data_IF_345043173838
#
_entry.id   IF_345043173838
#
_cell.length_a   1.000
_cell.length_b   1.000
_cell.length_c   1.000
_cell.angle_alpha   90.00
_cell.angle_beta   90.00
_cell.angle_gamma   90.00
#
_symmetry.space_group_name_H-M   'P 1'
#
loop_
_entity.id
_entity.type
_entity.pdbx_description
1 polymer ?
#
# COMPACT_ATOMS: atom_id res chain seq x y z
N UNK A 1 -20.67 5.72 -9.70
CA UNK A 1 -20.09 4.98 -8.93
C UNK A 1 -18.91 3.64 -9.05
N UNK A 2 -19.62 2.97 -9.65
CA UNK A 2 -18.26 1.98 -9.92
C UNK A 2 -17.25 1.96 -11.23
N UNK A 3 -17.18 3.49 -12.05
CA UNK A 3 -15.89 3.22 -12.67
C UNK A 3 -14.81 4.50 -11.51
N UNK A 4 -15.54 4.73 -10.72
CA UNK A 4 -14.93 5.80 -9.61
C UNK A 4 -14.09 4.70 -8.67
N UNK A 5 -14.42 3.53 -8.20
CA UNK A 5 -14.29 2.96 -7.31
C UNK A 5 -13.14 1.35 -7.70
N UNK A 6 -13.47 0.90 -9.54
CA UNK A 6 -12.27 0.47 -9.37
C UNK A 6 -10.62 0.85 -9.46
N UNK A 7 -10.32 1.85 -9.40
CA UNK A 7 -9.22 2.68 -9.78
C UNK A 7 -8.67 2.31 -7.75
N UNK A 8 -9.51 2.50 -6.89
CA UNK A 8 -8.98 2.29 -5.14
C UNK A 8 -9.41 0.55 -5.00
N UNK A 9 -10.06 -0.12 -5.69
CA UNK A 9 -10.01 -1.50 -5.61
C UNK A 9 -9.27 -2.05 -6.16
N UNK A 10 -8.61 -1.72 -7.63
CA UNK A 10 -7.03 -2.56 -8.06
C UNK A 10 -6.33 -1.98 -6.94
N UNK A 11 -6.28 -0.38 -6.14
CA UNK A 11 -4.89 -0.09 -5.71
C UNK A 11 -5.25 -1.26 -4.31
N UNK A 12 -6.01 -1.52 -4.25
CA UNK A 12 -6.29 -2.05 -2.45
C UNK A 12 -5.45 -3.42 -2.15
N UNK A 13 -5.34 -4.11 -3.70
CA UNK A 13 -5.20 -5.37 -4.44
C UNK A 13 -3.52 -5.42 -4.75
N UNK A 14 -2.77 -4.08 -4.96
CA UNK A 14 -1.58 -3.31 -5.35
C UNK A 14 -0.42 -3.44 -3.85
N UNK A 15 0.38 -4.51 -3.74
CA UNK A 15 0.91 -4.91 -2.71
C UNK A 15 2.76 -4.95 -3.39
N UNK A 16 2.83 -3.79 -3.62
CA UNK A 16 4.40 -3.28 -4.43
C UNK A 16 5.22 -3.32 -3.32
N UNK A 17 5.10 -3.03 -2.07
CA UNK A 17 5.85 -3.19 -0.62
C UNK A 17 6.92 -3.75 -0.58
N UNK A 18 6.30 -5.52 -0.59
CA UNK A 18 6.90 -6.53 -0.61
C UNK A 18 7.74 -6.72 -1.71
N UNK A 19 8.00 -6.53 -2.91
CA UNK A 19 8.59 -7.11 -3.88
C UNK A 19 9.99 -6.63 -3.50
N UNK A 20 10.18 -5.68 -2.75
CA UNK A 20 11.89 -5.36 -3.16
C UNK A 20 12.53 -6.01 -1.85
N UNK A 21 11.86 -6.36 -0.86
CA UNK A 21 12.08 -6.86 0.40
C UNK A 21 12.39 -8.47 0.12
N UNK A 22 11.38 -8.97 -1.27
CA UNK A 22 11.03 -10.39 -1.76
C UNK A 22 12.72 -10.56 -2.20
N UNK A 23 12.89 -9.31 -3.27
CA UNK A 23 13.79 -9.44 -3.87
C UNK A 23 15.25 -10.40 -3.56
N UNK A 24 15.38 -8.75 -2.56
CA UNK A 24 16.47 -9.48 -1.58
C UNK A 24 16.68 -10.17 -1.02
N UNK A 25 15.82 -11.19 -0.58
CA UNK A 25 15.72 -12.86 0.25
C UNK A 25 15.90 -13.67 -0.97
N UNK A 26 15.44 -13.49 -2.10
CA UNK A 26 15.47 -14.57 -3.41
C UNK A 26 17.12 -14.13 -3.60
N UNK A 27 17.52 -13.02 -3.92
CA UNK A 27 18.80 -12.97 -4.04
C UNK A 27 20.27 -13.35 -2.92
N UNK A 28 19.83 -13.67 -1.92
CA UNK A 28 20.72 -14.31 -0.82
C UNK A 28 20.64 -15.46 -1.19
N UNK A 29 19.52 -16.15 -1.24
CA UNK A 29 19.36 -17.83 -1.94
C UNK A 29 19.69 -18.59 -3.38
N UNK A 30 19.72 -17.13 -4.34
CA UNK A 30 20.30 -18.12 -5.30
C UNK A 30 21.64 -17.25 -6.12
N UNK A 31 22.63 -17.81 -6.59
CA UNK A 31 23.49 -17.59 -6.67
C UNK A 31 23.99 -16.62 -8.28
N UNK A 32 22.69 -16.81 -9.26
CA UNK A 32 22.53 -16.11 -10.68
C UNK A 32 21.59 -15.10 -9.61
N UNK A 33 21.41 -13.46 -10.42
CA UNK A 33 20.13 -12.32 -10.22
C UNK A 33 19.79 -12.85 -11.16
N UNK A 34 19.38 -13.29 -12.14
CA UNK A 34 18.34 -13.78 -13.23
C UNK A 34 17.53 -14.50 -12.72
N UNK A 35 17.86 -15.97 -12.45
CA UNK A 35 17.26 -16.65 -11.53
C UNK A 35 16.47 -16.55 -10.38
N UNK A 36 16.84 -15.29 -9.91
CA UNK A 36 16.63 -15.03 -8.65
C UNK A 36 15.15 -14.20 -8.48
N UNK A 37 15.26 -13.45 -9.57
CA UNK A 37 14.10 -12.03 -10.04
C UNK A 37 13.02 -12.79 -10.82
N UNK A 38 13.72 -13.77 -11.71
CA UNK A 38 12.54 -14.82 -12.44
C UNK A 38 11.65 -15.47 -11.28
N UNK A 39 11.72 -16.26 -9.99
CA UNK A 39 11.46 -16.33 -9.23
C UNK A 39 10.35 -15.65 -8.26
N UNK A 40 11.36 -14.38 -8.18
CA UNK A 40 10.59 -13.73 -7.39
C UNK A 40 8.95 -13.32 -8.14
N UNK A 41 9.31 -13.41 -9.31
CA UNK A 41 8.07 -12.33 -10.05
C UNK A 41 7.30 -13.94 -10.27
N UNK A 42 7.54 -14.94 -10.30
CA UNK A 42 6.54 -16.30 -10.40
C UNK A 42 5.99 -16.17 -8.83
N UNK A 43 6.38 -15.90 -8.05
CA UNK A 43 5.40 -16.42 -6.27
C UNK A 43 5.18 -15.03 -6.36
N UNK A 44 4.98 -14.01 -6.65
CA UNK A 44 4.69 -12.88 -6.76
C UNK A 44 3.06 -12.92 -7.69
N UNK A 45 3.25 -13.42 -8.98
CA UNK A 45 2.18 -13.36 -9.33
C UNK A 45 1.02 -14.83 -8.63
N UNK A 46 1.81 -15.89 -8.43
CA UNK A 46 0.96 -16.87 -7.88
C UNK A 46 -0.04 -16.00 -6.43
N UNK A 47 0.54 -15.18 -5.83
CA UNK A 47 0.04 -14.81 -4.39
C UNK A 47 -0.79 -13.08 -5.11
N UNK A 48 -0.47 -13.14 -5.88
CA UNK A 48 -1.43 -11.72 -6.73
C UNK A 48 -2.95 -12.51 -7.10
N UNK A 49 -2.74 -13.55 -7.87
CA UNK A 49 -4.04 -14.59 -8.02
C UNK A 49 -4.67 -14.79 -7.46
N UNK A 50 -4.15 -15.24 -5.79
CA UNK A 50 -4.55 -15.83 -5.08
C UNK A 50 -5.69 -14.45 -4.11
N UNK A 51 -4.71 -13.61 -3.95
CA UNK A 51 -5.13 -12.01 -3.23
C UNK A 51 -6.58 -11.53 -4.13
N UNK A 52 -6.50 -11.88 -5.35
CA UNK A 52 -7.74 -10.74 -6.19
C UNK A 52 -8.73 -11.98 -5.88
N UNK A 53 -8.96 -13.42 -6.12
CA UNK A 53 -9.87 -14.41 -5.95
C UNK A 53 -10.13 -13.96 -4.51
N UNK A 54 -9.49 -14.07 -3.73
CA UNK A 54 -9.80 -14.22 -2.30
C UNK A 54 -10.80 -12.87 -1.95
N UNK A 55 -9.77 -11.55 -2.20
CA UNK A 55 -11.14 -10.13 -1.84
C UNK A 55 -12.11 -10.24 -3.25
N UNK A 56 -12.00 -10.45 -4.19
CA UNK A 56 -13.66 -10.38 -4.77
C UNK A 56 -14.74 -11.34 -3.98
N UNK A 57 -14.14 -12.73 -3.96
CA UNK A 57 -14.94 -13.40 -3.15
C UNK A 57 -15.79 -12.77 -2.12
N UNK A 58 -14.59 -12.04 -1.23
CA UNK A 58 -14.99 -11.41 -0.02
C UNK A 58 -16.13 -9.78 -0.06
N UNK A 59 -15.62 -9.56 -1.55
CA UNK A 59 -16.42 -8.40 -2.00
C UNK A 59 -18.39 -8.45 -2.35
N UNK A 60 -18.32 -9.69 -3.17
CA UNK A 60 -19.22 -10.61 -3.35
C UNK A 60 -20.11 -11.09 -2.25
N UNK A 61 -19.32 -11.62 -1.29
CA UNK A 61 -19.77 -11.97 -0.55
C UNK A 61 -20.69 -10.86 0.65
N UNK A 62 -19.91 -9.76 0.54
CA UNK A 62 -20.12 -8.83 1.61
C UNK A 62 -21.30 -7.94 0.90
N UNK A 63 -21.52 -8.03 -0.52
CA UNK A 63 -22.21 -7.08 -1.16
C UNK A 63 -23.76 -7.96 -1.61
N UNK A 64 -23.77 -9.14 -1.03
CA UNK A 64 -25.20 -10.25 -0.75
C UNK A 64 -25.39 -9.84 0.55
N UNK A 65 -24.72 -9.93 1.71
CA UNK A 65 -24.86 -10.07 2.77
C UNK A 65 -25.16 -8.32 3.83
N UNK A 66 -24.70 -7.61 2.91
CA UNK A 66 -25.22 -6.26 3.81
C UNK A 66 -26.01 -5.21 2.87
N UNK A 67 -26.80 -4.20 3.59
CA UNK A 67 -27.36 -3.37 2.81
C UNK A 67 -26.84 -1.97 2.59
N UNK A 68 -27.38 -0.84 1.51
CA UNK A 68 -26.45 0.20 1.43
C UNK A 68 -26.95 1.27 2.73
N UNK A 69 -27.33 1.43 3.23
CA UNK A 69 -27.26 2.12 4.82
C UNK A 69 -26.56 1.43 5.90
N UNK A 70 -26.51 0.22 6.26
CA UNK A 70 -25.15 -0.27 6.57
C UNK A 70 -23.97 0.06 6.22
N UNK A 71 -23.67 -0.11 5.13
CA UNK A 71 -22.30 0.49 4.17
C UNK A 71 -22.30 1.93 4.73
N UNK A 72 -22.79 2.88 4.84
CA UNK A 72 -22.93 4.14 4.30
C UNK A 72 -22.64 4.88 5.62
N UNK A 73 -23.03 3.96 6.79
CA UNK A 73 -23.34 4.10 8.35
C UNK A 73 -21.94 3.39 8.88
N UNK A 74 -21.00 2.60 8.54
CA UNK A 74 -20.42 1.86 8.81
C UNK A 74 -18.68 2.60 8.44
N UNK A 75 -19.23 3.84 7.50
CA UNK A 75 -18.29 4.23 6.41
C UNK A 75 -17.81 5.58 7.07
N UNK A 76 -18.97 6.31 7.51
CA UNK A 76 -19.36 7.55 8.83
C UNK A 76 -18.47 6.82 10.27
N UNK A 77 -18.85 5.72 10.30
CA UNK A 77 -18.15 5.81 11.91
C UNK A 77 -17.01 5.14 11.96
N UNK A 78 -15.92 5.09 10.59
CA UNK A 78 -14.95 4.74 10.17
C UNK A 78 -15.20 3.17 10.73
N UNK A 79 -15.72 2.32 10.39
CA UNK A 79 -15.60 0.54 10.84
C UNK A 79 -15.68 -0.19 9.83
N UNK A 80 -14.45 -1.30 10.08
CA UNK A 80 -14.28 -2.27 9.36
C UNK A 80 -14.96 -2.83 8.40
N UNK A 81 -15.10 -3.34 7.60
CA UNK A 81 -16.38 -4.51 7.03
C UNK A 81 -16.09 -5.88 7.52
N UNK A 82 -15.24 -6.20 8.51
CA UNK A 82 -14.89 -7.20 9.53
C UNK A 82 -15.85 -7.43 10.61
N UNK A 83 -15.61 -6.00 11.33
CA UNK A 83 -16.63 -5.76 12.39
C UNK A 83 -18.04 -5.32 11.63
N UNK A 84 -18.10 -4.84 10.82
CA UNK A 84 -19.24 -4.75 10.68
C UNK A 84 -20.09 -5.91 10.33
N UNK A 85 -19.80 -6.95 9.37
CA UNK A 85 -20.00 -8.08 9.32
C UNK A 85 -20.46 -9.23 10.50
N UNK A 86 -19.66 -8.85 11.85
CA UNK A 86 -19.99 -9.23 12.92
C UNK A 86 -20.74 -8.35 14.08
N UNK A 87 -21.07 -7.24 13.85
CA UNK A 87 -22.56 -7.01 14.88
C UNK A 87 -23.78 -7.47 13.51
N UNK A 88 -23.94 -8.28 12.50
CA UNK A 88 -24.56 -8.40 11.80
C UNK A 88 -25.02 -9.81 11.91
N UNK A 89 -23.72 -10.56 12.11
CA UNK A 89 -24.24 -12.36 12.27
C UNK A 89 -24.18 -12.67 13.88
N UNK A 90 -25.44 -13.45 14.37
CA UNK A 90 -25.40 -14.06 15.65
C UNK A 90 -24.42 -14.43 15.65
N UNK A 91 -23.42 -14.93 17.22
CA UNK A 91 -22.82 -15.22 17.76
C UNK A 91 -21.33 -14.89 18.17
N UNK A 92 -21.19 -14.79 19.70
CA UNK A 92 -20.31 -14.43 20.65
C UNK A 92 -18.66 -14.66 19.89
N UNK A 93 -18.52 -15.68 19.53
CA UNK A 93 -17.27 -16.34 18.73
C UNK A 93 -17.25 -15.47 17.24
N UNK A 94 -17.92 -15.22 16.70
CA UNK A 94 -17.74 -14.86 15.13
C UNK A 94 -16.89 -12.87 15.67
N UNK A 95 -17.84 -12.24 16.87
CA UNK A 95 -17.45 -10.81 17.25
C UNK A 95 -15.71 -10.95 18.24
N UNK A 96 -15.89 -12.13 18.98
CA UNK A 96 -14.32 -12.22 19.48
C UNK A 96 -13.35 -12.26 18.22
N UNK A 97 -13.63 -13.27 17.74
CA UNK A 97 -12.66 -13.33 16.20
C UNK A 97 -12.84 -12.36 15.66
N UNK A 98 -13.48 -11.72 15.07
CA UNK A 98 -13.29 -10.35 14.31
C UNK A 98 -12.67 -8.82 14.64
N UNK A 99 -12.62 -9.07 15.80
CA UNK A 99 -11.90 -8.07 16.73
C UNK A 99 -10.19 -8.01 16.81
N UNK A 100 -10.13 -9.90 16.86
CA UNK A 100 -8.59 -10.45 17.38
C UNK A 100 -8.35 -10.23 15.72
N UNK A 101 -8.95 -10.81 14.87
CA UNK A 101 -8.27 -10.67 13.42
C UNK A 101 -8.18 -9.14 12.99
N UNK A 102 -8.83 -7.96 13.12
CA UNK A 102 -8.88 -6.74 13.31
C UNK A 102 -7.33 -6.14 13.79
N UNK A 103 -7.16 -6.42 15.04
CA UNK A 103 -6.45 -6.32 15.67
C UNK A 103 -4.78 -6.79 14.97
N UNK A 104 -4.85 -7.70 14.81
CA UNK A 104 -3.83 -8.76 14.35
C UNK A 104 -3.34 -8.14 12.99
N UNK A 105 -4.61 -7.42 11.73
CA UNK A 105 -4.45 -7.41 10.67
C UNK A 105 -3.69 -5.47 10.91
N UNK A 106 -4.02 -5.14 11.28
CA UNK A 106 -4.04 -3.49 11.52
C UNK A 106 -2.68 -4.00 12.12
N UNK A 107 -1.76 -4.19 12.89
CA UNK A 107 -1.11 -4.49 13.61
C UNK A 107 0.15 -5.19 12.45
N UNK A 108 0.25 -6.29 11.65
CA UNK A 108 0.84 -6.55 10.70
C UNK A 108 0.80 -5.40 9.08
N UNK A 109 0.01 -4.80 9.03
CA UNK A 109 0.25 -3.74 7.97
C UNK A 109 1.21 -2.53 8.51
N UNK A 110 0.44 -2.30 9.85
CA UNK A 110 1.28 -1.42 10.27
C UNK A 110 2.81 -1.71 10.06
N UNK A 111 3.29 -2.71 10.85
CA UNK A 111 4.69 -3.12 10.47
C UNK A 111 5.30 -3.38 8.96
N UNK A 112 4.44 -3.68 8.45
CA UNK A 112 4.81 -3.69 6.88
C UNK A 112 4.86 -2.22 6.42
N UNK A 113 4.54 -1.50 6.50
CA UNK A 113 4.24 -0.58 5.86
C UNK A 113 5.96 0.39 6.68
N UNK A 114 5.60 0.29 7.84
CA UNK A 114 6.50 1.28 9.00
C UNK A 114 8.25 0.41 8.42
N UNK A 115 8.17 -0.76 8.04
CA UNK A 115 9.99 -1.57 7.98
C UNK A 115 10.19 -0.76 6.42
N UNK A 116 9.23 -0.62 5.84
CA UNK A 116 9.82 -0.03 4.61
C UNK A 116 10.27 1.35 4.63
N UNK A 117 8.93 2.43 5.41
CA UNK A 117 9.15 3.42 4.87
C UNK A 117 10.48 3.55 5.71
N UNK A 118 10.67 3.11 7.16
CA UNK A 118 11.99 3.62 8.20
C UNK A 118 13.09 3.13 6.86
N UNK A 119 13.47 1.98 6.16
CA UNK A 119 14.39 2.05 5.38
C UNK A 119 14.19 2.79 3.93
N UNK A 120 13.06 3.45 3.77
CA UNK A 120 13.43 4.69 2.95
C UNK A 120 14.14 5.84 3.50
N UNK A 121 13.91 6.07 4.52
CA UNK A 121 13.83 7.21 5.31
C UNK A 121 15.57 7.49 5.31
N UNK A 122 16.25 6.07 6.13
CA UNK A 122 17.30 5.75 6.42
C UNK A 122 18.37 6.11 5.03
N UNK A 123 17.57 5.49 3.86
CA UNK A 123 18.31 5.65 2.95
C UNK A 123 18.70 6.77 2.19
N UNK A 124 17.62 7.46 2.20
CA UNK A 124 17.34 9.16 1.90
C UNK A 124 18.34 9.79 3.04
N UNK A 125 18.24 9.75 4.04
CA UNK A 125 19.01 10.15 5.02
C UNK A 125 20.40 10.12 5.23
N UNK A 126 20.92 9.09 4.73
CA UNK A 126 22.09 8.42 4.50
C UNK A 126 22.83 9.07 3.19
N UNK A 127 21.95 9.26 2.03
CA UNK A 127 22.40 9.50 0.85
C UNK A 127 22.74 11.05 1.01
N UNK A 128 21.57 11.67 1.80
CA UNK A 128 21.81 13.36 1.92
C UNK A 128 22.93 13.30 2.48
N UNK A 129 23.27 12.70 4.12
CA UNK A 129 24.35 13.12 4.19
C UNK A 129 25.86 12.89 4.07
N UNK A 130 25.87 11.75 3.33
CA UNK A 130 26.76 11.65 2.77
C UNK A 130 27.70 12.30 1.75
N UNK A 131 26.66 12.98 1.02
CA UNK A 131 26.45 14.26 -0.48
C UNK A 131 27.03 15.71 0.56
N UNK A 132 26.58 15.65 1.72
CA UNK A 132 26.85 16.76 2.17
C UNK A 132 28.53 17.35 3.00
N UNK A 133 28.94 15.98 3.77
CA UNK A 133 30.10 16.13 4.62
C UNK A 133 30.91 15.42 4.20
N UNK A 134 30.48 14.88 2.93
CA UNK A 134 32.02 13.82 2.47
C UNK A 134 32.79 12.59 2.80
N UNK A 135 32.06 12.12 4.27
CA UNK A 135 32.49 11.83 5.40
C UNK A 135 31.44 10.22 5.22
N UNK A 136 31.58 8.74 5.14
CA UNK A 136 30.93 7.47 5.89
C UNK A 136 30.56 7.07 6.82
N UNK A 137 31.41 8.09 7.95
CA UNK A 137 30.97 7.27 9.35
C UNK A 137 29.66 7.97 9.86
N UNK A 138 28.84 7.70 9.28
CA UNK A 138 27.62 7.86 10.04
C UNK A 138 27.12 6.51 10.70
N UNK A 139 26.83 6.80 12.37
CA UNK A 139 26.48 5.77 13.20
C UNK A 139 25.06 5.22 12.63
N UNK A 140 24.97 4.07 12.06
CA UNK A 140 23.58 3.81 11.53
C UNK A 140 22.78 3.11 12.91
N UNK A 141 23.11 3.01 13.87
CA UNK A 141 22.24 2.56 15.21
C UNK A 141 21.44 3.35 15.60
N UNK A 142 22.41 5.09 15.64
CA UNK A 142 22.08 5.88 16.21
C UNK A 142 20.75 6.74 15.38
N UNK A 143 20.91 6.64 14.13
CA UNK A 143 19.69 7.07 13.30
C UNK A 143 18.99 6.37 13.10
N UNK A 144 19.48 5.34 13.37
CA UNK A 144 18.01 4.18 13.02
C UNK A 144 17.11 4.18 14.09
N UNK A 145 17.14 4.77 15.47
CA UNK A 145 16.88 4.87 16.39
C UNK A 145 16.05 6.64 16.52
N UNK A 146 16.53 7.43 15.58
CA UNK A 146 16.13 8.62 15.45
C UNK A 146 14.78 9.05 14.70
N UNK A 147 15.12 8.32 13.52
CA UNK A 147 14.50 8.22 13.05
C UNK A 147 12.89 7.27 13.38
N UNK A 148 13.61 6.13 14.06
CA UNK A 148 12.15 5.63 14.56
C UNK A 148 11.63 6.06 15.55
N UNK A 149 11.69 6.95 16.39
CA UNK A 149 11.47 7.88 17.33
C UNK A 149 10.83 9.28 16.57
N UNK A 150 11.28 9.68 15.89
CA UNK A 150 11.03 10.78 14.65
C UNK A 150 9.12 10.06 14.11
N UNK A 151 9.32 9.13 13.63
CA UNK A 151 8.19 8.70 13.19
C UNK A 151 6.66 8.31 14.01
N UNK A 152 7.24 7.82 15.05
CA UNK A 152 6.46 7.64 16.27
C UNK A 152 5.64 8.81 16.69
N UNK A 153 6.26 10.11 17.11
CA UNK A 153 5.96 11.04 17.58
C UNK A 153 5.56 11.68 16.42
N UNK A 154 5.81 11.76 15.30
CA UNK A 154 5.08 12.54 14.10
C UNK A 154 3.67 11.97 14.31
N UNK A 155 3.30 10.22 14.08
CA UNK A 155 1.98 9.47 14.00
C UNK A 155 1.24 10.06 15.94
N UNK A 156 2.12 10.10 16.50
CA UNK A 156 1.28 10.60 17.90
C UNK A 156 0.55 11.55 17.69
N UNK A 157 1.48 13.08 17.00
CA UNK A 157 0.72 13.98 17.47
C UNK A 157 -0.57 14.18 16.01
N UNK A 158 0.37 13.10 14.47
CA UNK A 158 -1.31 12.77 13.55
C UNK A 158 -2.75 13.00 14.17
N UNK A 159 -2.34 11.53 15.13
CA UNK A 159 -3.87 10.95 15.78
C UNK A 159 -4.02 12.17 16.88
N UNK A 160 -3.35 12.93 17.23
CA UNK A 160 -3.95 13.92 18.18
C UNK A 160 -4.91 15.00 17.72
N UNK A 161 -4.71 14.74 16.29
CA UNK A 161 -5.58 16.06 15.70
C UNK A 161 -6.55 15.33 15.02
N UNK A 162 -7.12 14.26 15.51
CA UNK A 162 -8.28 13.99 14.64
C UNK A 162 -8.57 13.85 13.40
N UNK A 163 -7.64 13.64 12.93
CA UNK A 163 -7.74 13.92 10.85
C UNK A 163 -8.56 13.10 10.28
N UNK A 164 -9.41 13.09 9.60
CA UNK A 164 -10.45 12.04 9.49
C UNK A 164 -9.92 11.06 8.26
N UNK A 165 -9.86 9.59 8.93
CA UNK A 165 -9.47 8.72 7.38
C UNK A 165 -10.23 8.79 6.45
N UNK A 166 -11.13 9.57 6.22
CA UNK A 166 -11.75 10.30 4.34
C UNK A 166 -11.31 10.72 4.06
N UNK A 167 -10.55 12.19 4.78
CA UNK A 167 -9.58 12.75 4.23
C UNK A 167 -8.36 12.43 3.45
N UNK A 168 -7.78 11.30 4.55
CA UNK A 168 -6.35 10.67 4.15
C UNK A 168 -6.68 9.95 2.54
N UNK A 169 -8.09 8.88 2.99
CA UNK A 169 -8.34 7.89 1.48
C UNK A 169 -8.69 8.94 0.20
N UNK A 170 -9.07 10.40 -0.10
CA UNK A 170 -9.08 11.10 -0.78
C UNK A 170 -8.02 11.38 -1.27
N UNK A 171 -6.50 11.67 -0.43
CA UNK A 171 -5.38 12.53 -0.81
C UNK A 171 -5.00 11.48 -1.40
N UNK A 172 -4.88 9.68 -0.49
CA UNK A 172 -3.91 8.71 -0.77
C UNK A 172 -4.04 8.06 -2.09
N UNK A 173 -5.27 8.99 -3.11
CA UNK A 173 -6.05 8.13 -4.59
C UNK A 173 -4.89 9.05 -5.02
N UNK A 174 -4.43 9.67 -5.44
CA UNK A 174 -4.24 10.72 -6.23
C UNK A 174 -2.28 10.81 -5.93
N UNK A 175 -1.92 10.64 -4.73
CA UNK A 175 -0.91 10.44 -4.54
C UNK A 175 0.17 8.92 -4.80
N UNK A 176 -0.84 7.96 -4.59
CA UNK A 176 -0.21 6.73 -5.30
C UNK A 176 -0.32 6.63 -6.82
N UNK A 177 -1.69 7.42 -7.28
CA UNK A 177 -1.29 7.35 -9.22
C UNK A 177 -0.12 8.23 -9.37
N UNK A 178 0.23 9.25 -9.09
CA UNK A 178 1.50 9.94 -9.04
C UNK A 178 2.34 8.69 -9.01
N UNK A 179 3.01 8.32 -7.51
CA UNK A 179 3.91 7.45 -6.72
C UNK A 179 4.47 6.32 -7.59
N UNK A 180 2.84 5.64 -7.67
CA UNK A 180 3.24 4.33 -8.40
C UNK A 180 2.71 3.82 -9.79
N UNK A 181 2.22 4.56 -10.43
CA UNK A 181 1.83 4.83 -11.71
C UNK A 181 2.52 5.67 -12.65
N UNK A 182 2.63 6.83 -12.63
CA UNK A 182 3.37 8.29 -13.52
C UNK A 182 4.77 8.12 -13.53
N UNK A 183 5.22 7.93 -11.72
CA UNK A 183 6.93 8.19 -11.49
C UNK A 183 6.96 6.92 -12.59
N UNK A 184 6.93 5.90 -12.23
CA UNK A 184 7.40 4.93 -12.79
C UNK A 184 7.82 4.89 -14.43
N UNK A 185 6.36 5.35 -14.90
CA UNK A 185 6.15 5.42 -16.57
C UNK A 185 7.27 6.78 -16.95
N UNK A 186 7.45 7.36 -15.83
CA UNK A 186 7.97 8.67 -16.92
C UNK A 186 9.76 8.31 -16.96
N UNK A 187 10.46 7.29 -15.29
CA UNK A 187 11.70 6.98 -15.31
C UNK A 187 11.45 5.99 -16.99
N UNK A 188 10.68 4.84 -17.49
CA UNK A 188 10.89 4.02 -17.89
C UNK A 188 11.25 4.47 -19.77
N UNK A 189 10.50 6.18 -19.56
CA UNK A 189 11.26 6.82 -21.14
C UNK A 189 11.92 7.83 -20.61
N UNK A 190 12.66 8.17 -19.55
CA UNK A 190 13.93 9.13 -19.92
C UNK A 190 14.80 8.54 -19.19
N UNK A 191 15.08 7.10 -18.42
CA UNK A 191 16.05 5.98 -17.96
C UNK A 191 16.42 5.18 -19.57
N UNK A 192 17.63 5.46 -19.65
CA UNK A 192 18.46 4.54 -21.14
C UNK A 192 18.26 2.68 -20.23
N UNK A 193 18.85 2.79 -19.59
CA UNK A 193 18.81 1.58 -18.25
C UNK A 193 17.33 0.44 -18.69
N UNK A 194 16.52 1.49 -18.55
CA UNK A 194 15.38 0.95 -18.10
C UNK A 194 14.81 1.00 -19.92
N UNK A 195 14.99 1.00 -21.10
CA UNK A 195 14.81 1.10 -21.81
C UNK A 195 14.24 -0.45 -22.76
N UNK A 196 14.91 -1.68 -22.14
CA UNK A 196 14.31 -3.46 -21.69
C UNK A 196 13.01 -3.33 -21.64
N UNK A 197 12.37 -2.37 -20.57
CA UNK A 197 10.83 -2.66 -19.83
C UNK A 197 10.18 -1.63 -21.05
N UNK A 198 10.27 -1.12 -22.04
CA UNK A 198 9.67 -0.50 -22.92
C UNK A 198 8.54 -0.89 -23.66
N UNK A 199 7.44 -1.20 -23.00
CA UNK A 199 6.61 -1.83 -23.82
C UNK A 199 5.26 -1.14 -24.01
N UNK A 200 3.92 -1.23 -25.36
CA UNK A 200 2.97 -0.45 -25.13
C UNK A 200 1.77 -0.41 -24.34
N UNK A 201 2.38 -1.56 -23.13
CA UNK A 201 1.47 -2.35 -21.83
C UNK A 201 1.42 -0.72 -21.26
N UNK A 202 2.95 -0.01 -20.74
CA UNK A 202 3.34 0.90 -20.42
C UNK A 202 2.22 2.25 -20.28
N UNK A 203 1.67 2.33 -21.76
CA UNK A 203 0.54 3.46 -21.72
C UNK A 203 -0.78 3.28 -21.14
N UNK A 204 -0.78 2.02 -20.63
CA UNK A 204 -2.04 1.37 -19.72
C UNK A 204 -2.09 1.88 -18.31
N UNK A 205 -0.60 1.62 -18.01
CA UNK A 205 -0.06 1.98 -16.62
C UNK A 205 -0.60 3.49 -16.25
N UNK A 206 0.27 4.77 -17.45
CA UNK A 206 0.01 5.58 -17.32
C UNK A 206 -1.34 6.41 -17.27
N UNK A 207 -2.55 5.76 -17.78
CA UNK A 207 -3.69 5.67 -18.28
C UNK A 207 -4.74 5.72 -16.95
N UNK A 208 -4.42 4.27 -16.31
CA UNK A 208 -4.96 4.06 -15.00
C UNK A 208 -4.16 4.96 -13.95
N UNK A 209 -3.09 5.79 -13.94
CA UNK A 209 -2.30 6.79 -12.91
C UNK A 209 -3.14 7.35 -12.88
N UNK A 210 -3.39 8.36 -14.31
CA UNK A 210 -4.04 9.53 -14.76
C UNK A 210 -6.15 9.24 -14.19
N UNK A 211 -6.19 8.07 -14.27
CA UNK A 211 -7.52 8.03 -13.73
C UNK A 211 -7.25 7.86 -12.26
N UNK A 212 -6.77 7.61 -11.53
CA UNK A 212 -6.79 7.41 -10.14
C UNK A 212 -6.51 9.23 -9.76
N UNK A 213 -5.66 9.84 -10.26
CA UNK A 213 -5.31 11.32 -9.83
C UNK A 213 -6.90 12.03 -10.14
N UNK A 214 -7.38 11.39 -10.93
CA UNK A 214 -8.81 12.23 -11.56
C UNK A 214 -9.75 11.99 -10.40
N UNK A 215 -9.43 10.88 -9.82
CA UNK A 215 -11.13 10.12 -8.74
C UNK A 215 -11.58 10.74 -7.94
N UNK A 216 -10.35 11.56 -6.88
CA UNK A 216 -10.71 12.76 -5.96
C UNK A 216 -11.80 13.52 -6.61
N UNK A 217 -11.34 14.23 -7.44
CA UNK A 217 -12.15 15.52 -8.12
C UNK A 217 -13.44 14.87 -8.95
N UNK A 218 -13.31 14.19 -9.14
CA UNK A 218 -14.71 13.62 -9.77
C UNK A 218 -15.68 13.03 -8.72
N UNK A 219 -15.59 12.94 -7.49
CA UNK A 219 -16.09 12.43 -6.06
C UNK A 219 -16.91 13.98 -5.44
N UNK A 220 -16.43 15.05 -6.17
CA UNK A 220 -16.28 16.78 -6.03
C UNK A 220 -17.89 17.32 -6.95
N UNK A 221 -17.88 16.54 -7.81
CA UNK A 221 -18.43 16.85 -9.17
C UNK A 221 -19.90 16.07 -9.24
N UNK A 222 -20.09 15.08 -8.51
CA UNK A 222 -21.09 14.15 -7.91
C UNK A 222 -21.41 14.52 -6.70
#
# INVERSE_FOLDING_TARGET
MFLLTLPFTLFSILFVQILNPMNIAYRKLEADPVIASLRAIRATRIAYIVLVVSVLFFAFSFSFSITKEEAASALEQNISALALASQIMPGNLVSILSVTLNIFAILTAFFSIYLGFKEAIMGLTVNMISRISGSENINRRLLSIIIAVAIVVFLWVWVSFDFSVMLLMQISGPVFGLVACLIPFYLVKRVSALDNLRAGKNYYVAFYGVLLCISPFLKFVE
#
